data_IF_028347991424
#
_entry.id   IF_028347991424
#
_cell.length_a   1.000
_cell.length_b   1.000
_cell.length_c   1.000
_cell.angle_alpha   90.00
_cell.angle_beta   90.00
_cell.angle_gamma   90.00
#
_symmetry.space_group_name_H-M   'P 1'
#
loop_
_entity.id
_entity.type
_entity.pdbx_description
1 polymer ?
#
# COMPACT_ATOMS: atom_id res chain seq x y z
N UNK A 1 -3.79 2.53 -14.98
CA UNK A 1 -4.54 2.04 -13.72
C UNK A 1 -3.71 2.79 -13.07
N UNK A 2 -5.03 3.39 -11.72
CA UNK A 2 -3.86 3.96 -10.39
C UNK A 2 -3.86 3.03 -9.62
N UNK A 3 -2.64 3.08 -9.26
CA UNK A 3 -2.19 2.09 -7.82
C UNK A 3 -2.87 2.76 -6.60
N UNK A 4 -3.48 2.30 -5.48
CA UNK A 4 -3.69 3.10 -4.59
C UNK A 4 -3.75 2.14 -3.33
N UNK A 5 -3.06 3.09 -2.33
CA UNK A 5 -3.47 1.89 -1.24
C UNK A 5 -4.54 1.17 -0.32
N UNK A 6 -4.02 0.59 0.03
CA UNK A 6 -5.25 -0.28 0.38
C UNK A 6 -6.10 0.68 1.23
N UNK A 7 -7.32 1.06 1.19
CA UNK A 7 -8.47 1.83 2.34
C UNK A 7 -8.28 1.08 3.55
N UNK A 8 -8.35 2.20 4.64
CA UNK A 8 -8.86 2.00 6.01
C UNK A 8 -9.74 0.90 6.24
N UNK A 9 -11.02 0.76 5.57
CA UNK A 9 -11.59 0.02 5.45
C UNK A 9 -11.00 -1.62 5.34
N UNK A 10 -10.19 -1.67 4.22
CA UNK A 10 -9.66 -2.94 3.61
C UNK A 10 -8.82 -3.43 4.75
N UNK A 11 -8.11 -2.40 5.39
CA UNK A 11 -7.02 -2.64 6.54
C UNK A 11 -7.63 -3.06 7.44
N UNK A 12 -8.55 -2.54 8.33
CA UNK A 12 -9.54 -2.41 9.35
C UNK A 12 -10.24 -4.31 8.96
N UNK A 13 -10.35 -4.57 8.10
CA UNK A 13 -11.15 -5.81 7.74
C UNK A 13 -10.16 -6.98 7.72
N UNK A 14 -9.18 -6.60 7.16
CA UNK A 14 -7.79 -7.55 6.96
C UNK A 14 -7.57 -7.97 8.77
N UNK A 15 -7.51 -6.88 9.43
CA UNK A 15 -7.03 -6.69 10.74
C UNK A 15 -8.44 -7.65 11.92
N UNK A 16 -9.79 -7.20 11.52
CA UNK A 16 -10.65 -8.08 12.51
C UNK A 16 -11.06 -9.47 11.95
N UNK A 17 -10.40 -10.08 11.05
CA UNK A 17 -10.38 -11.31 10.49
C UNK A 17 -8.84 -11.59 11.44
N UNK A 18 -7.95 -10.88 11.63
CA UNK A 18 -6.71 -11.47 12.78
C UNK A 18 -6.72 -11.84 13.63
N UNK A 19 -7.71 -10.79 14.55
CA UNK A 19 -8.42 -10.64 15.88
C UNK A 19 -9.71 -11.47 16.10
N UNK A 20 -10.45 -11.80 15.01
CA UNK A 20 -11.13 -13.33 15.07
C UNK A 20 -10.76 -14.78 15.39
N UNK A 21 -9.19 -14.81 14.61
CA UNK A 21 -8.30 -15.99 14.72
C UNK A 21 -7.56 -15.85 16.13
N UNK A 22 -7.37 -15.12 16.51
CA UNK A 22 -6.33 -14.90 17.91
C UNK A 22 -7.93 -15.16 18.86
N UNK A 23 -9.27 -14.76 18.80
CA UNK A 23 -9.92 -14.85 19.85
C UNK A 23 -10.50 -16.38 19.51
N UNK A 24 -10.38 -17.22 18.60
CA UNK A 24 -10.24 -18.80 18.74
C UNK A 24 -9.20 -19.73 18.82
N UNK A 25 -7.99 -18.98 19.38
CA UNK A 25 -6.99 -19.70 19.88
C UNK A 25 -6.08 -20.14 18.64
N UNK A 26 -6.34 -19.37 17.52
CA UNK A 26 -5.20 -20.32 16.66
C UNK A 26 -3.62 -19.94 17.05
N UNK A 27 -2.78 -21.13 17.12
CA UNK A 27 -1.80 -20.81 18.09
C UNK A 27 -0.93 -20.46 17.08
N UNK A 28 -1.20 -19.88 15.50
CA UNK A 28 -0.41 -19.46 14.68
C UNK A 28 -0.93 -17.88 13.94
N UNK A 29 -2.43 -17.16 14.88
CA UNK A 29 -2.95 -16.01 14.97
C UNK A 29 -1.65 -14.73 13.99
N UNK A 30 -1.00 -14.89 15.22
CA UNK A 30 0.13 -13.32 14.96
C UNK A 30 1.26 -13.67 13.67
N UNK A 31 1.45 -14.76 13.15
CA UNK A 31 1.92 -14.60 11.56
C UNK A 31 1.00 -14.10 10.63
N UNK A 32 -0.13 -13.92 10.69
CA UNK A 32 -1.59 -13.88 9.68
C UNK A 32 -1.27 -11.69 10.12
N UNK A 33 -1.07 -11.50 11.45
CA UNK A 33 -0.80 -10.15 11.44
C UNK A 33 0.64 -9.32 10.93
N UNK A 34 1.79 -10.21 11.08
CA UNK A 34 2.76 -9.86 10.66
C UNK A 34 2.55 -9.52 8.98
N UNK A 35 2.20 -10.84 8.36
CA UNK A 35 1.82 -10.98 6.57
C UNK A 35 0.86 -9.56 6.34
N UNK A 36 -0.21 -9.19 7.29
CA UNK A 36 -0.92 -7.93 6.72
C UNK A 36 -0.40 -6.80 6.44
N UNK A 37 0.30 -6.66 7.88
CA UNK A 37 1.27 -5.89 8.07
C UNK A 37 2.95 -5.03 6.47
N UNK A 38 2.90 -6.24 6.78
CA UNK A 38 4.08 -6.08 5.43
C UNK A 38 3.31 -6.36 3.85
N UNK A 39 2.30 -6.81 3.96
CA UNK A 39 1.46 -6.08 2.53
C UNK A 39 1.36 -4.90 2.23
N UNK A 40 0.72 -4.33 3.28
CA UNK A 40 0.23 -2.73 3.92
C UNK A 40 1.15 -1.92 3.41
N UNK A 41 2.79 -2.24 3.46
CA UNK A 41 4.12 -1.20 4.05
C UNK A 41 4.52 -1.35 2.50
N UNK A 42 4.50 -2.71 1.47
CA UNK A 42 4.85 -3.02 0.45
C UNK A 42 3.81 -2.21 -1.05
N UNK A 43 2.66 -1.95 -0.35
CA UNK A 43 1.67 -0.78 -1.12
C UNK A 43 1.75 0.39 -0.71
N UNK A 44 2.22 0.68 0.24
CA UNK A 44 2.69 2.21 0.11
C UNK A 44 3.41 2.43 -0.53
N UNK A 45 4.80 1.63 -0.64
CA UNK A 45 6.02 2.22 -0.94
C UNK A 45 6.01 2.07 -2.73
N UNK A 46 5.21 1.35 -3.05
CA UNK A 46 4.77 1.22 -4.55
C UNK A 46 4.12 2.41 -5.17
N UNK A 47 2.92 2.62 -3.90
CA UNK A 47 2.07 3.89 -4.16
C UNK A 47 2.87 5.42 -4.32
N UNK A 48 4.05 5.46 -3.24
CA UNK A 48 4.90 6.13 -3.15
C UNK A 48 5.99 6.38 -4.41
N UNK A 49 6.42 5.68 -4.72
CA UNK A 49 7.07 5.42 -6.27
C UNK A 49 6.29 5.73 -7.65
N UNK A 50 5.14 5.79 -7.47
CA UNK A 50 4.39 5.80 -8.79
C UNK A 50 4.72 7.64 -9.02
N UNK A 51 4.13 8.05 -7.23
CA UNK A 51 3.88 9.39 -7.63
C UNK A 51 5.30 10.54 -7.95
N UNK A 52 6.03 9.43 -7.48
CA UNK A 52 7.37 10.12 -7.84
C UNK A 52 7.66 10.36 -9.25
N UNK A 53 7.36 8.49 -10.06
CA UNK A 53 7.35 8.74 -11.56
C UNK A 53 6.45 9.75 -12.27
N UNK A 54 5.20 10.39 -11.69
CA UNK A 54 4.12 11.38 -12.00
C UNK A 54 5.30 12.58 -12.14
N UNK A 55 5.78 12.65 -10.97
CA UNK A 55 6.28 14.25 -10.88
C UNK A 55 7.48 14.06 -11.87
N UNK A 56 8.16 13.56 -12.03
CA UNK A 56 9.78 13.00 -13.08
C UNK A 56 8.93 13.16 -14.54
N UNK A 57 7.72 12.76 -14.96
CA UNK A 57 7.42 12.99 -15.93
C UNK A 57 6.44 14.40 -16.11
N UNK A 58 6.01 14.94 -15.18
CA UNK A 58 5.53 16.15 -15.59
C UNK A 58 6.69 17.26 -15.90
N UNK A 59 8.16 17.02 -15.15
CA UNK A 59 9.39 17.74 -14.79
C UNK A 59 10.27 17.53 -16.38
N UNK A 60 10.33 16.42 -16.85
CA UNK A 60 10.24 16.50 -18.28
C UNK A 60 9.49 16.60 -19.54
N UNK A 61 8.01 17.13 -19.45
CA UNK A 61 7.55 17.51 -20.14
C UNK A 61 7.42 19.38 -19.90
N UNK A 62 7.39 19.71 -18.64
CA UNK A 62 7.75 21.46 -18.94
C UNK A 62 8.99 21.67 -19.52
N UNK A 63 10.30 20.55 -19.05
CA UNK A 63 11.71 21.02 -19.84
C UNK A 63 11.36 20.92 -21.82
N UNK A 64 10.68 20.24 -22.19
CA UNK A 64 10.21 19.85 -23.23
C UNK A 64 9.53 21.25 -23.68
N UNK A 65 8.33 21.51 -23.11
CA UNK A 65 7.99 23.15 -23.44
C UNK A 65 8.82 24.35 -23.55
N UNK A 66 9.71 24.32 -22.41
CA UNK A 66 10.51 25.52 -22.51
C UNK A 66 11.61 25.99 -23.29
N UNK A 67 12.04 24.60 -23.77
CA UNK A 67 13.07 24.54 -24.89
C UNK A 67 12.70 24.47 -26.10
N UNK A 68 10.96 24.34 -26.68
CA UNK A 68 10.11 24.69 -27.83
C UNK A 68 9.72 25.95 -28.13
#
# INVERSE_FOLDING_TARGET
MSCHPASDKQIGYADSLVEYLEKEQHLHAARYKTKVNAACDCIRDMSKLIDEMKEIRTEIQDADKEMG
#
